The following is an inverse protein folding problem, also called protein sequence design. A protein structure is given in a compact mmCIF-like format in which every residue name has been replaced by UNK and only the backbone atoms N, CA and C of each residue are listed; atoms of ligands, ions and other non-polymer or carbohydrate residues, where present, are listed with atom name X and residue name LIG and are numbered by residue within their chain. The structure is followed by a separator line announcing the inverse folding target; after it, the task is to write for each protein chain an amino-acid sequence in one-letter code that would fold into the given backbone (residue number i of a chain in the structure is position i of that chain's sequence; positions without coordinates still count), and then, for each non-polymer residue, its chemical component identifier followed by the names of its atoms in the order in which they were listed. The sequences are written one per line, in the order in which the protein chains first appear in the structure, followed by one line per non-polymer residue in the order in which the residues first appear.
data_IF_673599959157
#
_entry.id   IF_673599959157
#
_cell.length_a   1.000
_cell.length_b   1.000
_cell.length_c   1.000
_cell.angle_alpha   90.00
_cell.angle_beta   90.00
_cell.angle_gamma   90.00
#
_symmetry.space_group_name_H-M   'P 1'
#
loop_
_entity.id
_entity.type
_entity.pdbx_description
1 polymer ?
#
# COMPACT_ATOMS: atom_id res chain seq x y z
N UNK A 1 45.42 -9.48 79.27
CA UNK A 1 44.52 -10.01 78.60
C UNK A 1 43.75 -9.02 77.82
N UNK A 2 44.14 -8.01 77.43
CA UNK A 2 43.46 -6.71 77.09
C UNK A 2 43.52 -6.68 75.01
N UNK A 3 44.03 -7.56 74.82
CA UNK A 3 44.49 -7.18 72.92
C UNK A 3 43.72 -7.51 72.05
N UNK A 4 42.79 -8.44 72.49
CA UNK A 4 41.95 -9.70 71.45
C UNK A 4 40.27 -9.07 70.83
N UNK A 5 39.82 -8.06 71.83
CA UNK A 5 38.66 -7.54 71.87
C UNK A 5 38.55 -5.90 70.26
N UNK A 6 39.93 -5.21 70.16
CA UNK A 6 39.87 -4.45 69.73
C UNK A 6 39.93 -5.01 67.71
N UNK A 7 40.08 -5.62 67.62
CA UNK A 7 40.67 -6.53 66.30
C UNK A 7 39.23 -6.95 65.93
N UNK A 8 38.44 -7.39 66.05
CA UNK A 8 37.38 -8.04 65.91
C UNK A 8 36.32 -7.27 65.33
N UNK A 9 36.03 -5.76 66.67
CA UNK A 9 35.64 -5.10 66.12
C UNK A 9 35.75 -3.65 64.92
N UNK A 10 37.24 -3.54 64.87
CA UNK A 10 37.56 -2.88 63.36
C UNK A 10 36.97 -3.97 61.71
N UNK A 11 36.89 -5.32 62.09
CA UNK A 11 36.74 -5.74 60.82
C UNK A 11 35.43 -6.13 60.38
N UNK A 12 34.49 -5.97 61.61
CA UNK A 12 32.93 -5.88 60.82
C UNK A 12 32.46 -4.66 60.49
N UNK A 13 33.18 -3.07 61.20
CA UNK A 13 32.99 -2.19 60.59
C UNK A 13 33.20 -1.67 59.01
N UNK A 14 34.33 -2.18 59.06
CA UNK A 14 35.23 -2.26 57.43
C UNK A 14 34.81 -2.93 56.19
N UNK A 15 33.85 -4.15 56.86
CA UNK A 15 33.06 -5.07 55.94
C UNK A 15 31.40 -4.48 55.74
N UNK A 16 30.77 -3.57 56.96
CA UNK A 16 29.90 -3.19 56.20
C UNK A 16 29.82 -2.04 55.86
N UNK A 17 30.64 -1.29 55.60
CA UNK A 17 30.78 -0.09 54.91
C UNK A 17 30.96 -0.16 53.54
N UNK A 18 31.74 -1.47 53.27
CA UNK A 18 32.22 -1.87 51.99
C UNK A 18 31.02 -2.66 51.34
N UNK A 19 30.27 -3.62 52.01
CA UNK A 19 29.06 -4.14 51.84
C UNK A 19 27.77 -3.06 51.23
N UNK A 20 27.80 -1.85 52.07
CA UNK A 20 26.66 -0.90 51.45
C UNK A 20 26.85 -0.05 50.45
N UNK A 21 28.96 -0.25 50.18
CA UNK A 21 29.27 0.61 48.94
C UNK A 21 28.82 -0.06 47.51
N UNK A 22 29.25 -1.28 47.58
CA UNK A 22 28.78 -2.47 46.80
C UNK A 22 27.29 -2.20 46.18
N UNK A 23 26.51 -2.20 47.40
CA UNK A 23 24.99 -2.71 47.46
C UNK A 23 24.63 -1.38 46.33
N UNK A 24 24.89 0.00 46.84
CA UNK A 24 24.40 1.08 46.33
C UNK A 24 24.98 1.77 45.25
N UNK A 25 26.41 0.72 44.43
CA UNK A 25 26.65 0.92 42.82
C UNK A 25 25.87 0.01 42.18
N UNK A 26 25.45 -0.89 42.51
CA UNK A 26 24.69 -1.83 41.82
C UNK A 26 23.23 -1.39 41.69
N UNK A 27 22.54 -0.73 42.65
CA UNK A 27 21.25 -0.13 42.42
C UNK A 27 21.63 1.30 41.61
N UNK A 28 22.43 2.06 41.70
CA UNK A 28 22.76 2.97 40.56
C UNK A 28 22.66 2.42 39.22
N UNK A 29 23.34 1.70 39.17
CA UNK A 29 23.99 1.17 37.81
C UNK A 29 22.72 0.46 37.36
N UNK A 30 21.43 -0.72 38.20
CA UNK A 30 20.63 -1.07 37.52
C UNK A 30 19.30 -0.11 37.17
N UNK A 31 19.54 1.50 38.10
CA UNK A 31 18.75 2.45 37.34
C UNK A 31 19.00 3.24 36.11
N UNK A 32 20.09 3.48 35.93
CA UNK A 32 20.99 3.41 34.59
C UNK A 32 20.33 2.91 33.46
N UNK A 33 20.07 1.85 33.65
CA UNK A 33 20.02 0.65 32.82
C UNK A 33 18.43 0.55 32.01
N UNK A 34 17.69 1.42 33.28
CA UNK A 34 16.01 1.18 33.22
C UNK A 34 15.94 2.03 32.23
N UNK A 35 16.76 3.41 31.90
CA UNK A 35 15.72 4.42 31.55
C UNK A 35 15.85 3.78 30.03
N UNK A 36 14.78 3.10 29.46
CA UNK A 36 14.84 2.47 28.09
C UNK A 36 14.46 3.95 27.20
N UNK A 37 15.33 3.56 26.19
CA UNK A 37 14.92 4.46 24.96
C UNK A 37 13.39 4.44 24.98
N UNK A 38 12.80 5.88 24.72
CA UNK A 38 11.14 5.83 24.65
C UNK A 38 10.57 4.63 23.14
N UNK A 39 9.76 4.05 24.16
CA UNK A 39 9.44 3.01 22.92
C UNK A 39 8.93 3.82 22.02
N UNK A 40 9.07 2.79 20.27
CA UNK A 40 9.39 3.17 19.08
C UNK A 40 7.83 3.56 18.89
N UNK A 41 7.52 5.10 18.36
CA UNK A 41 7.02 5.56 18.12
C UNK A 41 5.80 4.40 16.73
N UNK A 42 4.87 3.78 16.78
CA UNK A 42 4.15 3.22 16.08
C UNK A 42 3.45 3.52 14.93
N UNK A 43 4.07 3.09 13.43
CA UNK A 43 2.76 3.76 12.43
C UNK A 43 1.78 2.84 11.73
N UNK A 44 0.91 3.04 11.85
CA UNK A 44 -0.32 2.21 11.56
C UNK A 44 -0.37 2.42 10.19
N UNK A 45 -0.30 1.69 9.23
CA UNK A 45 0.38 1.79 7.47
C UNK A 45 -1.08 0.66 7.05
N UNK A 46 -1.73 1.25 6.24
CA UNK A 46 -2.92 0.57 5.51
C UNK A 46 -2.41 -0.09 4.22
N UNK A 47 -2.56 -0.98 3.46
CA UNK A 47 -2.28 -1.30 2.14
C UNK A 47 -3.54 -1.46 1.20
N UNK A 48 -3.85 -1.09 0.61
CA UNK A 48 -5.29 -1.58 -0.21
C UNK A 48 -5.19 -3.13 -0.62
N UNK A 49 -6.48 -3.71 -0.58
CA UNK A 49 -6.50 -4.64 -0.68
C UNK A 49 -6.89 -5.17 -2.58
N UNK A 50 -5.51 -5.04 -3.07
CA UNK A 50 -5.76 -5.10 -4.31
C UNK A 50 -5.30 -6.78 -5.00
N UNK A 51 -5.23 -7.21 -4.25
CA UNK A 51 -4.18 -8.61 -4.17
C UNK A 51 -4.35 -9.72 -3.11
N UNK A 52 -4.29 -10.89 -3.04
CA UNK A 52 -4.43 -11.77 -1.61
C UNK A 52 -3.62 -11.11 -0.33
N UNK A 53 -4.07 -11.21 0.54
CA UNK A 53 -2.57 -10.68 1.84
C UNK A 53 -1.32 -11.07 1.91
N UNK A 54 -1.47 -12.59 1.45
CA UNK A 54 -0.10 -13.12 1.36
C UNK A 54 0.72 -12.69 0.13
N UNK A 55 0.13 -11.78 -1.03
CA UNK A 55 0.95 -10.89 -1.98
C UNK A 55 1.23 -9.83 -1.56
N UNK A 56 0.03 -9.25 -0.57
CA UNK A 56 0.86 -7.86 -0.21
C UNK A 56 1.88 -7.85 1.22
N UNK A 57 1.57 -8.69 1.80
CA UNK A 57 2.65 -9.06 3.07
C UNK A 57 3.73 -9.56 2.31
N UNK A 58 4.38 -10.01 1.40
CA UNK A 58 5.30 -10.62 0.86
C UNK A 58 6.21 -9.46 -0.09
N UNK A 59 4.74 -8.22 -0.64
CA UNK A 59 5.45 -7.46 -1.19
C UNK A 59 5.83 -5.86 -0.90
N UNK A 60 5.04 -5.30 0.41
CA UNK A 60 5.46 -4.59 1.22
C UNK A 60 6.72 -4.35 2.41
N UNK A 61 6.96 -6.00 2.93
CA UNK A 61 7.78 -6.45 4.36
C UNK A 61 9.10 -6.06 3.95
N UNK A 62 9.57 -5.74 2.75
CA UNK A 62 11.37 -5.18 2.15
C UNK A 62 11.46 -4.01 2.72
N UNK A 63 10.35 -2.99 1.91
CA UNK A 63 9.95 -1.69 2.30
C UNK A 63 9.43 -1.38 4.13
N UNK A 64 8.82 -2.19 4.60
CA UNK A 64 8.63 -1.96 5.73
C UNK A 64 9.71 -1.99 6.80
N UNK A 65 10.62 -2.69 6.82
CA UNK A 65 11.68 -3.29 7.52
C UNK A 65 12.84 -1.66 6.83
N UNK A 66 12.71 -1.37 5.54
CA UNK A 66 14.12 -0.36 5.21
C UNK A 66 13.21 0.67 6.22
N UNK A 67 12.00 1.28 6.10
CA UNK A 67 11.73 2.74 6.53
C UNK A 67 11.45 2.75 8.11
N UNK A 68 11.26 1.10 8.61
CA UNK A 68 11.48 1.34 10.46
C UNK A 68 13.00 1.45 10.50
N UNK A 69 14.27 0.74 10.05
CA UNK A 69 15.34 1.14 10.40
C UNK A 69 15.53 2.89 9.96
N UNK A 70 15.32 3.63 8.86
CA UNK A 70 15.21 4.81 8.64
C UNK A 70 14.65 5.59 8.98
N UNK A 71 13.24 5.70 9.26
CA UNK A 71 12.55 6.35 9.96
C UNK A 71 12.50 6.22 11.96
N UNK A 72 13.39 5.06 11.93
CA UNK A 72 13.44 5.23 13.75
C UNK A 72 12.04 4.53 14.16
N UNK A 73 10.95 3.89 13.68
CA UNK A 73 9.51 3.87 14.24
C UNK A 73 9.84 2.28 14.28
N UNK A 74 8.44 1.37 14.55
CA UNK A 74 7.78 0.76 14.54
C UNK A 74 6.13 0.71 13.56
N UNK A 75 6.18 -0.10 12.39
CA UNK A 75 5.48 -0.40 11.47
C UNK A 75 4.51 -2.02 11.87
N UNK A 76 2.85 -0.90 12.14
CA UNK A 76 1.85 -2.35 11.48
C UNK A 76 0.86 -1.90 10.93
N UNK A 77 1.59 -3.18 9.82
CA UNK A 77 0.68 -3.66 8.77
C UNK A 77 -0.95 -3.79 9.34
N UNK A 78 -1.89 -2.96 8.57
CA UNK A 78 -3.09 -3.38 8.31
C UNK A 78 -3.61 -3.22 6.94
N UNK A 79 -4.40 -4.77 6.59
CA UNK A 79 -4.52 -5.22 5.16
C UNK A 79 -6.24 -4.89 5.84
N UNK A 80 -7.04 -4.31 5.05
CA UNK A 80 -8.25 -4.14 5.57
C UNK A 80 -9.09 -5.49 4.34
N UNK A 81 -10.29 -5.74 4.78
CA UNK A 81 -11.14 -6.66 3.79
C UNK A 81 -11.40 -6.37 2.08
N UNK A 82 -11.90 -4.86 2.34
CA UNK A 82 -11.92 -3.99 0.99
C UNK A 82 -11.71 -2.77 1.11
N UNK A 83 -11.66 -2.25 -0.09
CA UNK A 83 -11.64 -1.27 -0.70
C UNK A 83 -12.43 0.10 0.58
N UNK A 84 -13.37 -0.11 0.59
CA UNK A 84 -14.17 0.67 1.73
C UNK A 84 -13.97 0.74 3.15
N UNK A 85 -13.28 -0.72 3.14
CA UNK A 85 -12.58 -0.81 5.09
C UNK A 85 -11.50 0.16 5.19
N UNK A 86 -10.75 0.02 4.39
CA UNK A 86 -9.61 0.97 4.34
C UNK A 86 -9.55 2.65 4.48
N UNK A 87 -10.70 2.90 3.41
CA UNK A 87 -10.88 4.43 3.84
C UNK A 87 -11.61 4.56 4.81
N UNK A 88 -12.46 3.66 5.35
CA UNK A 88 -13.18 3.60 6.55
C UNK A 88 -11.96 3.99 7.83
N UNK A 89 -11.56 3.22 7.93
CA UNK A 89 -10.12 3.04 8.69
C UNK A 89 -9.13 3.75 8.78
N UNK A 90 -9.08 4.54 7.77
CA UNK A 90 -7.78 6.02 7.47
C UNK A 90 -9.09 7.03 7.74
N UNK A 91 -10.06 7.52 7.75
CA UNK A 91 -11.18 8.31 8.13
C UNK A 91 -11.38 8.06 9.39
N UNK A 92 -11.72 7.23 10.33
CA UNK A 92 -11.55 7.17 11.46
C UNK A 92 -10.14 7.02 12.20
N UNK A 93 -9.70 7.98 11.84
CA UNK A 93 -7.99 7.64 11.82
C UNK A 93 -7.64 6.28 13.12
N UNK A 94 -7.79 5.07 12.18
CA UNK A 94 -7.45 3.94 12.87
C UNK A 94 -6.08 3.71 12.11
N UNK A 95 -5.88 4.29 10.78
CA UNK A 95 -4.67 4.35 9.85
C UNK A 95 -3.70 5.68 10.12
N UNK A 96 -2.69 5.54 10.09
CA UNK A 96 -2.11 7.15 10.29
C UNK A 96 -1.50 7.25 8.90
N UNK A 97 -0.89 6.20 7.88
CA UNK A 97 -0.06 5.97 5.92
C UNK A 97 -0.98 5.00 5.74
N UNK A 98 -1.50 5.20 4.19
CA UNK A 98 -1.94 4.40 3.71
C UNK A 98 -1.63 4.13 2.28
N UNK A 99 -1.00 3.19 1.77
CA UNK A 99 -0.85 3.15 0.32
C UNK A 99 -2.69 2.83 -0.66
N UNK A 100 -2.97 4.02 -0.78
CA UNK A 100 -4.21 3.87 -2.13
C UNK A 100 -4.22 3.44 -3.56
N UNK A 101 -4.95 3.07 -3.52
CA UNK A 101 -5.72 3.15 -5.27
C UNK A 101 -6.43 5.17 -5.46
N UNK A 102 -5.75 5.32 -6.39
CA UNK A 102 -5.98 7.06 -6.66
C UNK A 102 -7.15 7.44 -6.71
N UNK A 103 -8.52 6.73 -6.55
CA UNK A 103 -9.61 6.95 -6.58
C UNK A 103 -10.26 6.81 -5.07
N UNK A 104 -9.91 5.92 -3.93
CA UNK A 104 -10.10 5.73 -2.60
C UNK A 104 -9.13 6.79 -2.17
N UNK A 105 -7.86 7.39 -2.72
CA UNK A 105 -7.27 8.18 -2.05
C UNK A 105 -8.25 9.60 -2.21
N UNK A 106 -8.82 10.38 -3.44
CA UNK A 106 -9.35 11.17 -4.11
C UNK A 106 -10.64 11.01 -3.19
N UNK A 107 -11.47 9.76 -2.68
CA UNK A 107 -12.47 9.73 -1.80
C UNK A 107 -12.22 10.57 -0.44
N UNK A 108 -10.77 9.34 0.31
CA UNK A 108 -10.90 10.00 1.58
C UNK A 108 -10.28 11.57 1.86
N UNK A 109 -9.59 12.19 1.00
CA UNK A 109 -9.14 13.20 0.90
C UNK A 109 -10.19 14.10 0.75
N UNK A 110 -11.60 14.11 0.52
CA UNK A 110 -12.65 14.59 0.56
C UNK A 110 -13.02 14.90 1.97
N UNK A 111 -13.08 14.21 2.79
CA UNK A 111 -13.26 14.04 3.88
C UNK A 111 -12.51 14.05 4.81
N UNK A 112 -11.44 13.98 4.83
CA UNK A 112 -10.10 14.36 5.73
C UNK A 112 -9.11 15.06 5.44
N UNK A 113 -8.34 15.54 4.73
CA UNK A 113 -7.85 16.33 4.11
C UNK A 113 -6.47 15.60 3.65
N UNK A 114 -6.68 14.60 3.71
CA UNK A 114 -5.54 13.57 3.28
C UNK A 114 -4.68 14.30 2.31
N UNK A 115 -3.39 13.53 3.01
CA UNK A 115 -1.74 14.89 2.00
C UNK A 115 -1.21 13.48 1.18
N UNK A 116 -0.98 13.74 0.01
CA UNK A 116 -0.41 12.54 -0.58
C UNK A 116 0.92 12.92 -0.42
N UNK A 117 1.91 12.08 0.04
CA UNK A 117 3.62 12.14 0.28
C UNK A 117 4.05 11.44 -0.62
N UNK A 118 3.96 10.58 -1.54
CA UNK A 118 4.72 9.92 -2.64
C UNK A 118 4.38 8.76 -3.17
N UNK A 119 4.14 8.72 -4.55
CA UNK A 119 3.76 7.62 -5.42
C UNK A 119 5.79 6.86 -6.30
N UNK A 120 5.38 5.56 -6.61
CA UNK A 120 5.94 4.97 -7.36
C UNK A 120 6.33 5.86 -8.57
N UNK A 121 7.38 5.71 -9.57
CA UNK A 121 7.31 5.90 -10.89
C UNK A 121 6.75 5.90 -11.74
N UNK A 122 6.01 4.69 -11.69
CA UNK A 122 5.25 4.50 -12.56
C UNK A 122 3.88 4.22 -12.33
N UNK A 123 3.13 4.91 -11.23
CA UNK A 123 2.08 5.37 -11.32
C UNK A 123 1.55 6.72 -11.55
N UNK A 124 2.31 7.85 -12.06
CA UNK A 124 2.19 8.58 -13.25
C UNK A 124 2.09 7.79 -14.40
N UNK A 125 2.26 7.20 -15.15
CA UNK A 125 1.85 6.52 -16.28
C UNK A 125 1.21 4.95 -16.32
N UNK A 126 0.08 5.28 -15.23
CA UNK A 126 -0.46 4.03 -15.45
C UNK A 126 -1.70 3.55 -16.08
N UNK A 127 -2.04 2.55 -16.67
CA UNK A 127 -3.40 2.29 -17.43
C UNK A 127 -3.99 0.81 -17.03
N UNK A 128 -4.85 0.72 -17.33
CA UNK A 128 -6.03 -0.72 -17.96
C UNK A 128 -5.95 -1.15 -19.09
N UNK A 129 -5.89 -2.77 -19.15
CA UNK A 129 -6.39 -3.45 -20.00
C UNK A 129 -7.58 -3.70 -19.90
N UNK A 130 -7.77 -4.03 -21.08
CA UNK A 130 -9.65 -4.70 -21.51
C UNK A 130 -9.06 -6.26 -21.91
N UNK A 131 -9.46 -7.07 -21.26
CA UNK A 131 -9.18 -8.51 -21.61
C UNK A 131 -10.21 -9.45 -22.15
N UNK A 132 -10.09 -10.26 -22.92
CA UNK A 132 -11.21 -11.06 -23.73
C UNK A 132 -10.60 -12.33 -23.95
N UNK A 133 -10.98 -13.75 -24.07
CA UNK A 133 -10.54 -14.88 -24.38
C UNK A 133 -9.90 -14.65 -25.66
N UNK A 134 -8.82 -15.76 -26.36
CA UNK A 134 -8.84 -15.35 -27.32
C UNK A 134 -9.58 -16.20 -28.73
N UNK A 135 -10.56 -16.44 -28.30
CA UNK A 135 -11.34 -16.77 -29.35
C UNK A 135 -12.42 -16.15 -29.72
N UNK A 136 -12.73 -15.09 -28.79
CA UNK A 136 -13.93 -14.38 -29.01
C UNK A 136 -13.29 -13.22 -30.54
N UNK A 137 -13.92 -12.98 -31.49
CA UNK A 137 -13.51 -12.76 -32.33
C UNK A 137 -13.49 -10.96 -33.11
N UNK A 138 -14.05 -10.62 -31.22
CA UNK A 138 -14.29 -8.93 -31.89
C UNK A 138 -12.95 -8.27 -31.71
N UNK A 139 -12.50 -7.32 -32.73
CA UNK A 139 -11.46 -6.76 -32.91
C UNK A 139 -11.62 -5.21 -31.98
N UNK A 140 -12.51 -4.78 -31.78
CA UNK A 140 -12.64 -3.17 -31.00
C UNK A 140 -13.97 -3.03 -30.03
N UNK A 141 -14.20 -2.56 -28.92
CA UNK A 141 -14.72 -2.14 -28.36
C UNK A 141 -16.02 -2.28 -28.30
N UNK A 142 -16.27 -2.03 -29.80
CA UNK A 142 -17.92 -1.31 -30.45
C UNK A 142 -18.35 -2.86 -30.61
N UNK A 143 -17.74 -3.85 -30.99
CA UNK A 143 -17.80 -5.47 -31.29
C UNK A 143 -18.52 -5.81 -30.32
N UNK A 144 -18.58 -5.69 -28.96
CA UNK A 144 -18.79 -6.23 -27.50
C UNK A 144 -20.35 -5.85 -27.24
N UNK A 145 -20.88 -5.07 -27.87
CA UNK A 145 -22.32 -4.58 -27.68
C UNK A 145 -23.07 -5.93 -27.31
N UNK A 146 -23.59 -5.70 -26.61
CA UNK A 146 -24.94 -7.08 -25.72
C UNK A 146 -24.07 -8.05 -25.47
N UNK A 147 -22.72 -8.13 -25.44
CA UNK A 147 -21.84 -9.26 -24.39
C UNK A 147 -21.79 -8.75 -23.21
N UNK A 148 -21.31 -9.35 -22.36
CA UNK A 148 -21.27 -9.64 -20.57
C UNK A 148 -19.65 -9.07 -20.40
N UNK A 149 -19.92 -7.84 -19.67
CA UNK A 149 -18.52 -6.80 -19.25
C UNK A 149 -18.50 -7.11 -17.85
N UNK A 150 -17.19 -7.06 -17.24
CA UNK A 150 -16.80 -6.98 -16.17
C UNK A 150 -16.08 -6.05 -15.91
N UNK A 151 -16.23 -5.03 -14.77
CA UNK A 151 -15.30 -4.46 -13.75
C UNK A 151 -14.35 -4.95 -12.79
N UNK A 152 -13.14 -4.66 -12.06
CA UNK A 152 -12.86 -4.94 -10.79
C UNK A 152 -13.49 -4.65 -9.65
N UNK A 153 -13.08 -4.17 -8.48
CA UNK A 153 -13.79 -4.25 -7.72
C UNK A 153 -14.37 -2.58 -7.55
N UNK A 154 -15.66 -2.01 -6.89
CA UNK A 154 -16.00 -1.20 -7.69
C UNK A 154 -15.76 0.00 -7.37
N UNK A 155 -14.35 0.19 -6.04
CA UNK A 155 -13.49 1.46 -5.59
C UNK A 155 -12.21 1.65 -6.14
N UNK A 156 -12.60 0.58 -7.45
CA UNK A 156 -10.71 0.40 -8.16
C UNK A 156 -10.84 1.54 -8.87
N UNK A 157 -9.22 2.09 -8.46
CA UNK A 157 -9.44 3.14 -9.98
C UNK A 157 -9.20 2.44 -11.28
N UNK A 158 -8.30 1.61 -11.03
CA UNK A 158 -7.95 0.71 -12.63
C UNK A 158 -8.87 -0.45 -12.80
N UNK A 159 -9.80 -0.84 -12.28
CA UNK A 159 -10.46 -1.77 -12.41
C UNK A 159 -11.92 -1.47 -12.84
N UNK A 160 -12.64 -0.15 -12.67
CA UNK A 160 -13.58 0.43 -12.42
C UNK A 160 -13.45 1.70 -13.01
N UNK A 161 -13.46 3.07 -12.31
CA UNK A 161 -13.47 4.29 -12.23
C UNK A 161 -13.10 4.72 -13.56
N UNK A 162 -11.06 4.53 -13.95
CA UNK A 162 -10.80 4.91 -15.26
C UNK A 162 -11.15 4.02 -16.01
N UNK A 163 -11.68 2.90 -16.39
CA UNK A 163 -11.93 1.85 -17.49
C UNK A 163 -13.45 2.75 -18.16
N UNK A 164 -14.52 3.00 -17.06
CA UNK A 164 -15.75 3.86 -16.88
C UNK A 164 -15.90 5.03 -17.41
N UNK A 165 -14.61 5.87 -17.00
CA UNK A 165 -14.19 7.17 -17.82
C UNK A 165 -14.22 7.06 -19.22
N UNK A 166 -13.18 6.19 -19.72
CA UNK A 166 -13.00 5.98 -20.93
C UNK A 166 -13.34 5.38 -21.90
N UNK A 167 -14.84 4.38 -20.99
CA UNK A 167 -16.10 4.16 -21.88
C UNK A 167 -16.61 5.33 -22.34
N UNK A 168 -17.05 5.87 -20.97
CA UNK A 168 -17.88 7.17 -21.94
C UNK A 168 -17.51 8.25 -22.45
N UNK A 169 -15.87 8.14 -22.32
CA UNK A 169 -15.50 9.28 -23.58
C UNK A 169 -15.67 8.74 -24.32
N UNK A 170 -16.13 7.37 -25.00
CA UNK A 170 -16.01 6.91 -26.37
C UNK A 170 -17.53 6.79 -26.78
N UNK A 171 -18.45 7.48 -25.51
CA UNK A 171 -19.76 6.97 -26.30
C UNK A 171 -20.08 5.39 -25.65
N UNK A 172 -19.62 5.30 -24.99
CA UNK A 172 -20.26 3.89 -24.00
C UNK A 172 -20.49 4.54 -22.96
N UNK A 173 -21.97 4.12 -22.78
CA UNK A 173 -22.40 3.24 -21.54
C UNK A 173 -22.60 2.15 -21.16
N UNK A 174 -21.95 1.41 -19.86
CA UNK A 174 -21.77 0.14 -19.42
C UNK A 174 -23.42 -0.45 -19.91
N UNK A 175 -23.85 -0.23 -18.82
CA UNK A 175 -25.13 -0.10 -18.51
C UNK A 175 -26.11 -0.64 -19.69
N UNK A 176 -26.32 -0.03 -20.50
CA UNK A 176 -26.76 0.15 -22.01
C UNK A 176 -26.10 -0.47 -23.13
N UNK A 177 -25.08 -0.23 -22.90
CA UNK A 177 -23.91 -1.07 -24.28
C UNK A 177 -24.08 -2.55 -24.11
N UNK A 178 -23.59 -3.13 -22.93
CA UNK A 178 -23.40 -4.48 -22.50
C UNK A 178 -24.91 -5.21 -22.25
N UNK A 179 -24.49 -6.77 -22.08
CA UNK A 179 -26.08 -7.11 -21.94
C UNK A 179 -26.28 -7.61 -20.36
N UNK A 180 -24.84 -7.67 -19.45
CA UNK A 180 -24.47 -7.40 -18.27
C UNK A 180 -23.01 -6.87 -17.86
N UNK A 181 -23.01 -6.05 -16.87
CA UNK A 181 -22.03 -5.79 -16.00
C UNK A 181 -21.87 -5.79 -15.02
N UNK A 182 -20.98 -6.88 -14.27
CA UNK A 182 -20.20 -7.62 -13.06
C UNK A 182 -19.28 -6.63 -12.68
N UNK A 183 -19.00 -6.80 -11.08
CA UNK A 183 -18.22 -6.34 -10.23
C UNK A 183 -17.20 -7.46 -9.84
N UNK A 184 -16.50 -7.89 -10.14
CA UNK A 184 -15.53 -9.36 -9.52
C UNK A 184 -15.08 -9.34 -8.84
N UNK A 185 -14.91 -7.89 -7.71
CA UNK A 185 -14.17 -7.61 -6.61
C UNK A 185 -12.50 -7.89 -6.98
N UNK A 186 -11.87 -8.12 -7.68
CA UNK A 186 -10.40 -8.19 -8.01
C UNK A 186 -10.03 -8.28 -9.53
N UNK A 187 -8.84 -8.00 -9.29
CA UNK A 187 -8.28 -7.91 -10.77
C UNK A 187 -8.06 -9.43 -11.07
N UNK A 188 -7.93 -9.91 -10.05
CA UNK A 188 -7.60 -11.72 -10.70
C UNK A 188 -8.39 -12.58 -11.11
N UNK A 189 -9.53 -12.32 -10.42
CA UNK A 189 -10.84 -12.95 -10.74
C UNK A 189 -11.45 -12.21 -11.87
N UNK A 190 -11.60 -11.23 -12.04
CA UNK A 190 -11.74 -10.65 -13.45
C UNK A 190 -10.89 -10.91 -14.55
N UNK A 191 -9.65 -11.55 -14.83
CA UNK A 191 -8.69 -11.94 -15.54
C UNK A 191 -9.32 -13.70 -15.66
N UNK A 192 -9.56 -14.22 -14.73
CA UNK A 192 -9.92 -15.71 -14.39
C UNK A 192 -11.25 -15.80 -14.73
N UNK A 193 -12.19 -14.94 -14.79
CA UNK A 193 -13.35 -14.67 -15.66
C UNK A 193 -13.49 -14.95 -17.09
N UNK A 194 -12.61 -13.56 -17.26
CA UNK A 194 -12.53 -13.67 -19.09
C UNK A 194 -11.77 -14.90 -19.53
N UNK A 195 -11.27 -15.44 -19.16
CA UNK A 195 -10.07 -17.41 -18.98
C UNK A 195 -11.08 -17.75 -18.99
N UNK A 196 -12.24 -18.16 -18.19
CA UNK A 196 -12.77 -19.07 -17.79
C UNK A 196 -14.25 -18.81 -19.11
N UNK A 197 -14.09 -18.25 -19.89
CA UNK A 197 -15.49 -17.07 -20.42
C UNK A 197 -16.53 -17.04 -19.89
N UNK A 198 -16.47 -16.64 -18.21
CA UNK A 198 -17.69 -16.47 -17.14
C UNK A 198 -18.06 -15.07 -17.63
N UNK A 199 -16.84 -14.46 -18.50
CA UNK A 199 -17.25 -12.79 -18.93
C UNK A 199 -16.74 -12.89 -20.43
N UNK A 200 -17.39 -12.06 -20.88
CA UNK A 200 -16.49 -11.78 -22.77
C UNK A 200 -15.42 -10.80 -22.77
N UNK A 201 -15.50 -9.89 -21.88
CA UNK A 201 -14.63 -8.75 -21.63
C UNK A 201 -14.38 -7.96 -20.02
N UNK A 202 -13.41 -7.98 -19.87
CA UNK A 202 -13.11 -7.45 -18.33
C UNK A 202 -12.34 -6.47 -18.31
N UNK A 203 -12.35 -5.10 -17.21
CA UNK A 203 -11.25 -4.25 -17.32
C UNK A 203 -10.03 -4.86 -16.20
N UNK A 204 -9.21 -5.13 -16.20
CA UNK A 204 -8.34 -5.47 -15.26
C UNK A 204 -6.83 -4.17 -15.25
N UNK A 205 -6.04 -3.70 -13.89
CA UNK A 205 -5.21 -3.17 -14.04
C UNK A 205 -3.87 -4.19 -14.84
N UNK A 206 -3.21 -3.07 -15.26
CA UNK A 206 -2.25 -3.59 -16.18
C UNK A 206 -1.00 -4.14 -15.83
N UNK A 207 -0.63 -3.76 -14.55
CA UNK A 207 0.46 -4.27 -13.38
C UNK A 207 0.36 -5.59 -13.08
N UNK A 208 -0.74 -5.70 -12.55
CA UNK A 208 -1.29 -7.22 -12.13
C UNK A 208 -1.67 -7.85 -12.90
N UNK A 209 -1.88 -7.88 -14.54
CA UNK A 209 -1.94 -8.77 -15.42
C UNK A 209 -0.73 -8.99 -15.79
N UNK A 210 0.13 -7.85 -15.67
CA UNK A 210 1.59 -8.43 -16.21
C UNK A 210 2.47 -9.12 -15.44
N UNK A 211 2.23 -8.74 -14.11
CA UNK A 211 2.46 -9.98 -13.14
C UNK A 211 1.92 -11.10 -12.97
N UNK A 212 0.66 -11.32 -13.19
CA UNK A 212 -0.14 -12.96 -12.95
C UNK A 212 0.68 -12.96 -14.19
N UNK A 213 1.16 -13.03 -15.40
CA UNK A 213 1.55 -13.63 -16.38
C UNK A 213 3.35 -13.69 -16.18
N UNK A 214 4.00 -13.16 -15.40
CA UNK A 214 5.37 -13.22 -15.19
C UNK A 214 5.30 -14.27 -14.01
N UNK A 215 4.29 -14.49 -13.11
CA UNK A 215 4.49 -15.25 -11.86
C UNK A 215 3.63 -17.05 -12.16
N UNK A 216 3.29 -16.89 -13.44
CA UNK A 216 2.86 -17.93 -13.82
C UNK A 216 1.11 -18.19 -13.13
N UNK A 217 0.46 -17.55 -13.16
CA UNK A 217 -0.94 -17.40 -12.56
C UNK A 217 -1.82 -17.67 -13.43
N UNK A 218 -1.59 -16.84 -14.46
CA UNK A 218 -2.30 -16.89 -15.92
C UNK A 218 -0.94 -16.82 -16.79
N UNK A 219 -1.75 -17.67 -17.97
CA UNK A 219 -0.76 -18.20 -18.95
C UNK A 219 -1.19 -16.70 -19.84
N UNK A 220 -0.54 -16.08 -20.95
CA UNK A 220 -0.28 -14.95 -21.66
C UNK A 220 -0.91 -15.68 -23.25
N UNK A 221 -1.48 -17.07 -22.94
CA UNK A 221 -2.39 -16.93 -23.99
C UNK A 221 -3.94 -17.64 -23.90
N UNK A 222 -4.20 -17.48 -22.67
CA UNK A 222 -5.21 -17.62 -22.04
C UNK A 222 -6.48 -16.71 -22.02
N UNK A 223 -6.00 -15.54 -22.40
CA UNK A 223 -6.31 -14.43 -22.40
C UNK A 223 -5.75 -13.15 -23.40
N UNK A 224 -6.53 -12.24 -24.16
CA UNK A 224 -6.01 -11.44 -25.46
C UNK A 224 -6.56 -10.16 -24.75
N UNK A 225 -5.19 -8.97 -25.03
CA UNK A 225 -5.36 -7.51 -24.70
C UNK A 225 -5.84 -7.05 -25.58
N UNK A 226 -7.31 -6.76 -25.97
CA UNK A 226 -8.60 -5.86 -26.78
C UNK A 226 -8.02 -4.47 -26.66
N UNK A 227 -7.64 -3.74 -25.91
CA UNK A 227 -8.08 -2.39 -26.13
C UNK A 227 -6.75 -2.18 -24.51
N UNK A 228 -5.72 -0.79 -24.15
CA UNK A 228 -5.28 -0.14 -23.16
C UNK A 228 -5.52 0.74 -23.34
N UNK A 229 -5.70 1.43 -22.04
CA UNK A 229 -6.54 2.82 -22.22
C UNK A 229 -5.20 3.78 -22.28
N UNK A 230 -5.41 4.94 -22.29
CA UNK A 230 -5.08 6.19 -22.15
C UNK A 230 -3.93 5.86 -20.73
N UNK A 231 -2.49 6.73 -20.54
CA UNK A 231 -2.19 6.85 -18.74
C UNK A 231 -2.74 8.27 -18.07
N UNK A 232 -3.41 7.61 -16.73
CA UNK A 232 -3.53 8.31 -15.69
C UNK A 232 -2.49 7.90 -14.56
N UNK A 233 -2.68 8.45 -13.22
CA UNK A 233 -2.27 8.66 -12.49
C UNK A 233 -2.74 7.53 -11.17
N UNK A 234 -2.13 6.70 -10.47
CA UNK A 234 -2.75 5.70 -10.04
C UNK A 234 -2.64 5.77 -8.33
N UNK A 235 -1.62 4.88 -7.73
CA UNK A 235 -1.42 4.72 -6.67
C UNK A 235 -0.64 5.85 -5.66
N UNK A 236 -0.83 5.91 -4.40
CA UNK A 236 0.14 6.66 -3.48
C UNK A 236 -0.39 6.29 -2.42
N UNK A 237 0.96 6.82 -1.67
CA UNK A 237 1.29 6.88 -0.22
C UNK A 237 0.20 8.26 0.33
N UNK A 238 -0.47 8.09 1.05
CA UNK A 238 -1.03 9.63 1.94
C UNK A 238 -1.17 8.64 3.23
N UNK A 239 -0.79 10.30 4.26
CA UNK A 239 -0.91 10.31 5.28
C UNK A 239 -1.82 11.34 5.90
N UNK A 240 -2.36 11.16 7.19
CA UNK A 240 -3.42 11.88 7.60
C UNK A 240 -3.04 13.65 8.14
N UNK A 241 -3.89 14.24 7.59
CA UNK A 241 -3.70 16.24 7.39
C UNK A 241 -2.97 16.22 8.87
N UNK A 242 -2.57 16.00 10.03
CA UNK A 242 -2.35 16.24 11.27
C UNK A 242 -1.05 15.70 11.35
N UNK A 243 -0.29 14.71 10.67
CA UNK A 243 0.38 13.93 10.58
C UNK A 243 1.98 14.68 11.20
N UNK A 244 2.27 13.72 12.17
CA UNK A 244 3.86 14.47 12.65
C UNK A 244 5.01 14.64 11.38
N UNK A 245 5.24 16.36 11.54
CA UNK A 245 6.18 16.96 10.41
C UNK A 245 7.31 16.42 10.35
N UNK A 246 8.06 15.97 11.58
CA UNK A 246 9.71 15.45 11.18
C UNK A 246 9.41 13.96 11.09
N UNK A 247 8.19 13.18 11.54
CA UNK A 247 8.26 12.04 10.74
C UNK A 247 7.82 12.13 9.64
N UNK A 248 7.02 13.21 8.91
CA UNK A 248 6.39 13.05 7.80
C UNK A 248 7.94 12.99 6.55
N UNK A 249 8.86 14.47 6.84
CA UNK A 249 9.73 14.25 6.47
C UNK A 249 11.08 13.09 6.39
N UNK A 250 11.08 12.62 7.71
CA UNK A 250 12.16 11.49 7.60
C UNK A 250 11.25 10.29 6.81
N UNK A 251 9.91 9.87 6.29
CA UNK A 251 9.70 8.74 5.92
C UNK A 251 9.59 9.61 4.05
N UNK A 252 9.35 10.48 4.04
CA UNK A 252 9.59 11.61 2.26
C UNK A 252 11.09 11.46 1.88
N UNK A 253 12.17 11.72 2.61
CA UNK A 253 13.39 11.42 2.55
C UNK A 253 14.22 9.58 2.57
N UNK A 254 13.14 8.75 3.37
CA UNK A 254 13.81 7.35 3.08
C UNK A 254 13.23 7.03 2.13
N UNK A 255 12.01 7.16 1.64
CA UNK A 255 11.52 6.68 -0.01
C UNK A 255 12.19 7.57 -0.86
N UNK A 256 12.44 8.90 -1.18
CA UNK A 256 13.53 9.38 -2.47
C UNK A 256 14.58 8.96 -2.45
N UNK A 257 15.39 8.42 -0.88
CA UNK A 257 16.30 7.95 -1.48
C UNK A 257 16.41 6.38 -1.53
N UNK A 258 15.38 5.77 -2.00
CA UNK A 258 15.65 4.53 -2.81
C UNK A 258 15.83 4.62 -4.33
N UNK A 259 16.76 3.91 -4.50
CA UNK A 259 17.73 3.63 -5.77
C UNK A 259 18.29 2.12 -6.26
N UNK A 260 17.68 1.74 -7.62
CA UNK A 260 18.66 0.69 -8.06
C UNK A 260 19.82 0.22 -8.01
N UNK A 261 20.91 1.23 -7.39
CA UNK A 261 22.27 1.22 -7.02
C UNK A 261 22.65 0.38 -6.14
N UNK A 262 21.49 0.67 -4.82
CA UNK A 262 22.07 0.02 -3.88
C UNK A 262 21.40 -1.35 -4.25
N UNK A 263 21.74 -2.67 -3.66
CA UNK A 263 21.35 -4.02 -3.72
C UNK A 263 20.38 -4.06 -2.77
N UNK A 264 20.42 -3.55 -1.60
CA UNK A 264 18.91 -3.89 -0.49
C UNK A 264 17.97 -2.99 -0.97
N UNK A 265 17.84 -2.11 -1.99
CA UNK A 265 17.22 -0.98 -1.95
C UNK A 265 16.42 -1.77 -3.79
N UNK A 266 16.83 -2.25 -4.39
CA UNK A 266 16.44 -2.63 -5.32
C UNK A 266 15.60 -4.09 -5.09
N UNK A 267 16.11 -4.88 -4.56
CA UNK A 267 14.64 -5.68 -3.60
C UNK A 267 13.36 -4.88 -3.03
N UNK A 268 13.66 -4.04 -2.38
CA UNK A 268 12.54 -2.79 -2.43
C UNK A 268 11.75 -2.71 -3.65
N UNK A 269 12.15 -2.17 -4.57
CA UNK A 269 11.70 -1.36 -5.82
C UNK A 269 11.20 -2.61 -6.51
N UNK A 270 11.97 -3.27 -6.88
CA UNK A 270 11.48 -4.96 -7.69
C UNK A 270 9.92 -5.54 -6.94
N UNK A 271 9.96 -5.62 -5.38
CA UNK A 271 9.11 -6.42 -5.19
C UNK A 271 7.20 -5.20 -4.88
N UNK A 272 8.04 -4.14 -5.06
CA UNK A 272 7.30 -2.72 -5.20
C UNK A 272 6.56 -2.12 -7.22
N UNK A 273 7.47 -3.23 -7.89
CA UNK A 273 7.57 -3.07 -9.60
C UNK A 273 8.09 -1.77 -9.64
N UNK A 274 8.71 -0.63 -8.91
CA UNK A 274 8.73 0.20 -9.40
C UNK A 274 10.81 0.49 -9.83
N UNK A 275 11.41 1.79 -10.27
CA UNK A 275 12.25 2.22 -10.20
C UNK A 275 12.69 3.17 -9.33
N UNK A 276 11.68 3.75 -9.37
CA UNK A 276 11.82 4.75 -7.75
C UNK A 276 10.95 5.48 -7.26
N UNK A 277 10.35 6.45 -6.34
CA UNK A 277 9.61 7.49 -5.44
C UNK A 277 9.87 8.12 -5.89
N UNK A 278 8.67 9.19 -6.45
CA UNK A 278 8.05 10.49 -6.75
C UNK A 278 7.48 11.26 -5.82
N UNK A 279 8.39 12.11 -5.30
CA UNK A 279 7.01 13.24 -4.61
C UNK A 279 4.97 13.26 -5.25
N UNK A 280 4.37 12.75 -4.56
CA UNK A 280 3.09 13.17 -4.70
C UNK A 280 2.36 14.63 -4.46
N UNK A 281 1.45 15.15 -5.75
CA UNK A 281 1.09 15.89 -5.55
C UNK A 281 -0.79 16.40 -5.60
N UNK A 282 -1.25 17.04 -5.40
CA UNK A 282 -2.67 17.15 -5.42
C UNK A 282 -3.63 16.69 -6.85
N UNK A 283 -2.20 17.93 -7.47
CA UNK A 283 -2.58 18.12 -9.09
C UNK A 283 -2.39 16.62 -9.92
N UNK A 284 -1.69 15.80 -9.37
CA UNK A 284 -1.35 14.47 -10.04
C UNK A 284 -3.25 13.95 -10.14
N UNK A 285 -3.89 14.03 -9.28
CA UNK A 285 -5.22 13.22 -9.32
C UNK A 285 -6.32 14.16 -9.66
N UNK A 286 -6.26 14.84 -10.30
CA UNK A 286 -6.80 16.09 -11.33
C UNK A 286 -7.84 14.66 -12.00
N UNK A 287 -7.47 13.94 -13.15
CA UNK A 287 -8.13 12.97 -14.38
C UNK A 287 -9.29 12.11 -13.24
N UNK A 288 -8.43 12.02 -11.87
CA UNK A 288 -9.44 11.08 -10.79
C UNK A 288 -10.68 11.49 -10.70
N UNK A 289 -10.38 12.91 -10.32
CA UNK A 289 -11.49 14.19 -9.77
C UNK A 289 -12.32 14.00 -10.60
N UNK A 290 -11.90 14.44 -12.12
CA UNK A 290 -13.21 14.14 -13.25
C UNK A 290 -13.79 13.01 -13.43
N UNK A 291 -12.91 11.88 -13.50
CA UNK A 291 -13.56 10.43 -13.58
C UNK A 291 -14.56 10.12 -12.18
N UNK A 292 -14.23 10.35 -11.52
CA UNK A 292 -15.17 10.49 -10.54
C UNK A 292 -16.67 11.30 -10.04
N UNK A 293 -16.72 12.06 -10.84
CA UNK A 293 -18.02 12.28 -11.49
C UNK A 293 -18.88 11.82 -12.35
N UNK A 294 -17.88 10.85 -12.90
CA UNK A 294 -19.13 10.18 -14.13
C UNK A 294 -19.55 9.06 -13.08
N UNK A 295 -20.49 9.24 -12.56
CA UNK A 295 -21.49 7.91 -11.66
C UNK A 295 -22.07 6.63 -12.60
N UNK A 296 -21.77 5.53 -11.79
CA UNK A 296 -22.89 4.35 -12.39
C UNK A 296 -24.27 5.04 -12.04
N UNK A 297 -25.49 4.84 -12.92
CA UNK A 297 -27.31 4.47 -12.95
C UNK A 297 -27.12 4.56 -11.32
N UNK A 298 -27.59 4.93 -10.46
CA UNK A 298 -28.18 4.61 -9.37
C UNK A 298 -29.08 3.36 -9.66
#
# INVERSE_FOLDING_TARGET
MTGRWYFDQFHRFVFGVLFCWVVLLTTAYADTVQNGMPAPQILRLGILPDSSPEIIKQRFSPLMRYLERKAGIRIELRIPNDYRELVRQFTTKKIDMAFFGGYTFVMTQRETKAVPLVMRDIDLHFSTVFLTHPDNTSQNLKDFKGQRFSFGAELSTSGHIMPRYFLHERNINPEKFFSEVRYSGSHDTTAFWVRDSQIDLGAVNSDIFKNMIKEGRLNKNDVRVLWETPFYTNYVFAIQSDFNKKLRDRLLDSFLALTPRVAAHQEILTALGASSFLPARNEDFEILRKAAKIKAPQ
#
